data_IF_892706616693
#
_entry.id   IF_892706616693
#
_cell.length_a   1.000
_cell.length_b   1.000
_cell.length_c   1.000
_cell.angle_alpha   90.00
_cell.angle_beta   90.00
_cell.angle_gamma   90.00
#
_symmetry.space_group_name_H-M   'P 1'
#
loop_
_entity.id
_entity.type
_entity.pdbx_description
1 polymer ?
#
# COMPACT_ATOMS: atom_id res chain seq x y z
N UNK A 1 -29.95 19.55 22.85
CA UNK A 1 -28.67 19.03 23.56
C UNK A 1 -27.50 19.76 23.83
N UNK A 2 -27.04 20.19 24.79
CA UNK A 2 -25.59 20.82 24.60
C UNK A 2 -24.34 20.39 23.73
N UNK A 3 -23.65 20.89 22.73
CA UNK A 3 -22.91 20.68 22.09
C UNK A 3 -21.46 20.01 22.93
N UNK A 4 -21.51 20.50 24.19
CA UNK A 4 -20.76 19.78 25.31
C UNK A 4 -20.71 18.29 25.73
N UNK A 5 -22.53 18.26 25.31
CA UNK A 5 -22.62 16.72 26.19
C UNK A 5 -22.05 15.73 24.73
N UNK A 6 -22.52 15.85 23.64
CA UNK A 6 -22.29 15.50 22.28
C UNK A 6 -20.53 14.71 21.91
N UNK A 7 -20.17 15.74 22.44
CA UNK A 7 -18.65 15.16 22.41
C UNK A 7 -18.38 14.09 23.34
N UNK A 8 -18.96 14.23 24.54
CA UNK A 8 -18.55 13.15 25.41
C UNK A 8 -19.44 11.93 24.99
N UNK A 9 -20.05 11.86 24.73
CA UNK A 9 -20.82 10.61 24.50
C UNK A 9 -20.11 9.72 22.81
N UNK A 10 -19.27 10.58 22.47
CA UNK A 10 -19.25 9.95 20.78
C UNK A 10 -17.68 9.13 20.96
N UNK A 11 -16.77 9.22 21.74
CA UNK A 11 -16.08 7.96 22.17
C UNK A 11 -16.15 6.95 22.84
N UNK A 12 -17.25 7.39 24.05
CA UNK A 12 -18.26 5.81 24.88
C UNK A 12 -18.53 5.30 23.58
N UNK A 13 -19.61 5.92 22.60
CA UNK A 13 -20.17 5.33 21.35
C UNK A 13 -19.34 4.56 20.79
N UNK A 14 -18.65 4.84 20.36
CA UNK A 14 -17.22 4.16 19.49
C UNK A 14 -16.85 3.21 20.37
N UNK A 15 -16.58 3.52 21.46
CA UNK A 15 -16.33 2.55 22.73
C UNK A 15 -16.78 1.15 22.43
N UNK A 16 -17.90 0.95 22.45
CA UNK A 16 -19.38 -0.07 22.69
C UNK A 16 -19.38 -0.73 21.58
N UNK A 17 -19.32 -0.08 20.29
CA UNK A 17 -19.59 -0.56 18.97
C UNK A 17 -18.13 -1.14 18.74
N UNK A 18 -17.03 -0.99 18.82
CA UNK A 18 -15.58 -1.97 18.81
C UNK A 18 -15.87 -3.32 19.89
N UNK A 19 -17.20 -3.24 21.02
CA UNK A 19 -17.06 -4.14 22.02
C UNK A 19 -18.13 -5.03 21.02
N UNK A 20 -19.17 -4.81 20.79
CA UNK A 20 -20.07 -5.80 20.34
C UNK A 20 -19.75 -6.08 18.96
N UNK A 21 -18.59 -5.41 18.22
CA UNK A 21 -18.30 -6.24 16.74
C UNK A 21 -17.16 -7.43 17.36
N UNK A 22 -16.27 -6.92 18.23
CA UNK A 22 -15.40 -8.00 18.63
C UNK A 22 -16.16 -9.56 19.13
N UNK A 23 -17.13 -9.13 20.27
CA UNK A 23 -18.04 -9.64 20.39
C UNK A 23 -18.94 -10.96 19.61
N UNK A 24 -19.68 -10.36 18.67
CA UNK A 24 -20.20 -10.83 17.48
C UNK A 24 -19.40 -11.47 16.36
N UNK A 25 -18.63 -11.24 16.16
CA UNK A 25 -17.67 -11.91 14.83
C UNK A 25 -16.19 -11.81 15.25
N UNK A 26 -15.33 -11.79 16.23
CA UNK A 26 -14.14 -12.06 16.66
C UNK A 26 -13.90 -13.62 17.55
N UNK A 27 -14.72 -12.98 18.54
CA UNK A 27 -14.70 -13.87 19.77
C UNK A 27 -15.51 -15.22 19.26
N UNK A 28 -15.19 -16.14 18.26
CA UNK A 28 -15.90 -17.58 17.41
C UNK A 28 -14.97 -18.54 18.86
N UNK A 29 -15.79 -19.83 18.94
CA UNK A 29 -14.87 -20.89 19.70
C UNK A 29 -14.37 -21.52 19.03
N UNK A 30 -13.73 -22.52 19.33
CA UNK A 30 -12.84 -23.49 18.59
C UNK A 30 -13.52 -23.84 17.50
N UNK A 31 -14.60 -24.30 17.96
CA UNK A 31 -15.58 -25.38 17.01
C UNK A 31 -16.32 -24.51 16.05
N UNK A 32 -16.44 -23.00 15.84
CA UNK A 32 -16.85 -21.97 15.07
C UNK A 32 -15.69 -21.84 13.96
N UNK A 33 -14.88 -21.37 14.54
CA UNK A 33 -13.42 -21.79 13.83
C UNK A 33 -13.49 -22.67 12.73
N UNK A 34 -13.38 -23.55 13.81
CA UNK A 34 -13.26 -25.37 12.23
C UNK A 34 -14.58 -25.28 11.61
N UNK A 35 -15.47 -24.97 11.57
CA UNK A 35 -16.70 -24.83 11.00
C UNK A 35 -16.60 -24.05 10.05
N UNK A 36 -15.96 -22.98 10.38
CA UNK A 36 -15.74 -21.94 9.22
C UNK A 36 -14.63 -22.39 8.38
N UNK A 37 -13.43 -22.62 8.28
CA UNK A 37 -12.59 -23.51 7.82
C UNK A 37 -13.05 -24.69 7.00
N UNK A 38 -13.77 -25.36 7.27
CA UNK A 38 -14.23 -26.74 6.18
C UNK A 38 -15.32 -25.98 5.18
N UNK A 39 -16.13 -25.00 5.83
CA UNK A 39 -17.36 -24.41 4.57
C UNK A 39 -16.66 -23.52 4.06
N UNK A 40 -15.28 -23.32 3.92
CA UNK A 40 -14.52 -22.52 2.91
C UNK A 40 -13.22 -22.73 2.37
N UNK A 41 -13.54 -24.22 1.68
CA UNK A 41 -12.12 -24.93 1.60
C UNK A 41 -12.35 -24.56 -0.27
N UNK A 42 -13.51 -24.03 -0.85
CA UNK A 42 -13.60 -23.79 -1.99
C UNK A 42 -12.53 -22.20 -2.15
N UNK A 43 -12.84 -21.54 -1.24
CA UNK A 43 -11.75 -20.28 -0.85
C UNK A 43 -12.75 -18.91 -1.98
N UNK A 44 -12.01 -18.43 -2.89
CA UNK A 44 -12.54 -17.54 -3.58
C UNK A 44 -13.85 -18.08 -4.32
N UNK A 45 -14.39 -19.23 -4.67
CA UNK A 45 -15.96 -19.54 -5.05
C UNK A 45 -16.56 -19.66 -3.72
N UNK A 46 -16.40 -18.87 -2.77
CA UNK A 46 -16.98 -19.36 -1.20
C UNK A 46 -17.67 -17.74 -0.35
N UNK A 47 -18.95 -17.36 -1.08
CA UNK A 47 -19.35 -16.11 -0.55
C UNK A 47 -19.32 -15.96 1.24
N UNK A 48 -19.39 -17.16 1.86
CA UNK A 48 -18.55 -17.30 3.49
C UNK A 48 -17.30 -16.91 3.68
N UNK A 49 -16.38 -17.35 2.89
CA UNK A 49 -14.52 -17.06 2.82
C UNK A 49 -14.37 -15.89 2.51
N UNK A 50 -15.14 -15.20 1.97
CA UNK A 50 -15.38 -13.43 1.47
C UNK A 50 -15.64 -12.82 2.74
N UNK A 51 -16.73 -12.56 2.87
CA UNK A 51 -17.31 -12.38 4.15
C UNK A 51 -16.48 -12.61 5.85
N UNK A 52 -16.02 -14.04 6.21
CA UNK A 52 -15.30 -14.23 6.90
C UNK A 52 -13.64 -13.14 7.24
N UNK A 53 -13.26 -13.09 5.83
CA UNK A 53 -12.00 -12.50 5.34
C UNK A 53 -12.15 -11.07 5.56
N UNK A 54 -13.49 -10.47 5.37
CA UNK A 54 -13.46 -8.94 5.67
C UNK A 54 -13.67 -8.74 6.81
N UNK A 55 -13.72 -9.28 7.37
CA UNK A 55 -13.99 -9.37 9.35
C UNK A 55 -12.56 -8.75 9.68
N UNK A 56 -11.53 -9.56 8.56
CA UNK A 56 -9.86 -9.95 9.99
C UNK A 56 -9.23 -9.25 8.71
N UNK A 57 -7.67 -9.34 9.15
CA UNK A 57 -6.51 -8.89 8.49
C UNK A 57 -6.19 -10.77 8.06
N UNK A 58 -6.07 -10.85 6.64
CA UNK A 58 -5.35 -11.84 5.67
C UNK A 58 -4.35 -11.83 6.13
N UNK A 59 -3.33 -12.96 6.00
CA UNK A 59 -2.07 -12.96 5.86
C UNK A 59 -1.47 -12.73 4.41
N UNK A 60 -2.13 -12.59 3.66
CA UNK A 60 -1.71 -11.86 2.12
C UNK A 60 -1.23 -10.22 2.30
N UNK A 61 -2.23 -9.63 3.28
CA UNK A 61 -1.96 -8.17 3.58
C UNK A 61 -1.11 -7.93 4.79
N UNK A 62 -0.46 -9.12 5.24
CA UNK A 62 0.22 -8.80 6.46
C UNK A 62 2.02 -7.95 5.80
N UNK A 63 2.55 -8.34 4.41
CA UNK A 63 3.52 -7.40 4.14
C UNK A 63 3.50 -6.28 3.62
N UNK A 64 2.11 -5.98 3.17
CA UNK A 64 1.72 -4.54 3.19
C UNK A 64 1.12 -3.82 4.33
N UNK A 65 1.08 -4.53 5.85
CA UNK A 65 1.06 -3.61 6.93
C UNK A 65 2.50 -3.46 7.66
N UNK A 66 2.86 -4.63 7.69
CA UNK A 66 4.60 -4.94 8.04
C UNK A 66 5.66 -3.07 7.89
N UNK A 67 5.64 -3.34 6.30
CA UNK A 67 6.21 -2.82 5.77
C UNK A 67 5.81 -1.33 5.91
N UNK A 68 4.44 -0.64 6.21
CA UNK A 68 3.61 0.39 5.96
C UNK A 68 4.51 1.57 6.96
N UNK A 69 4.91 2.91 7.18
CA UNK A 69 5.31 3.76 7.69
C UNK A 69 4.52 4.19 8.64
N UNK A 70 4.25 4.10 10.02
CA UNK A 70 3.05 4.04 10.79
C UNK A 70 2.73 5.94 10.97
N UNK A 71 3.49 6.80 10.57
CA UNK A 71 3.26 8.03 10.62
C UNK A 71 2.41 8.58 9.40
N UNK A 72 2.48 7.92 8.24
CA UNK A 72 1.52 8.23 6.79
C UNK A 72 -0.01 7.82 7.15
N UNK A 73 -0.83 8.91 6.50
CA UNK A 73 -2.23 8.61 6.19
C UNK A 73 -2.78 7.15 6.24
N UNK A 74 -3.79 6.45 6.59
CA UNK A 74 -3.88 4.94 6.66
C UNK A 74 -5.01 4.51 5.85
N UNK A 75 -6.50 5.76 5.81
CA UNK A 75 -7.68 5.68 5.41
C UNK A 75 -7.47 4.89 3.81
N UNK A 76 -6.63 5.30 3.36
CA UNK A 76 -6.65 4.66 1.67
C UNK A 76 -6.49 3.43 1.61
N UNK A 77 -5.69 2.85 2.52
CA UNK A 77 -5.33 1.30 2.64
C UNK A 77 -6.20 0.75 3.24
N UNK A 78 -7.16 1.31 4.31
CA UNK A 78 -8.51 0.69 4.84
C UNK A 78 -9.28 0.58 3.99
N UNK A 79 -9.63 1.70 3.21
CA UNK A 79 -10.44 1.51 2.09
C UNK A 79 -10.44 0.41 1.09
N UNK A 80 -9.11 0.64 0.65
CA UNK A 80 -8.84 -0.51 -0.13
C UNK A 80 -8.90 -2.12 0.46
N UNK A 81 -8.32 -2.20 1.55
CA UNK A 81 -8.73 -3.35 2.22
C UNK A 81 -10.08 -3.67 2.99
N UNK A 82 -11.11 -2.58 3.11
CA UNK A 82 -12.58 -3.16 3.04
C UNK A 82 -13.29 -3.70 1.86
N UNK A 83 -13.22 -1.44 1.16
CA UNK A 83 -14.08 -1.67 0.24
C UNK A 83 -13.68 -1.77 -1.07
N UNK A 84 -12.87 -2.41 -1.40
CA UNK A 84 -12.11 -2.78 -2.84
C UNK A 84 -13.29 -3.51 -4.12
N UNK A 85 -13.76 -3.07 -5.09
CA UNK A 85 -14.48 -3.84 -5.71
C UNK A 85 -14.05 -4.99 -6.65
N UNK A 86 -12.45 -5.38 -6.30
CA UNK A 86 -11.29 -6.08 -7.17
C UNK A 86 -11.82 -7.54 -7.24
N UNK A 87 -12.54 -7.83 -8.99
CA UNK A 87 -13.38 -8.89 -9.32
C UNK A 87 -12.23 -9.98 -10.28
N UNK A 88 -10.97 -9.36 -9.57
CA UNK A 88 -9.62 -10.50 -9.98
C UNK A 88 -9.30 -9.97 -11.61
N UNK A 89 -7.78 -10.08 -11.98
CA UNK A 89 -7.53 -9.77 -13.50
C UNK A 89 -6.60 -10.70 -13.35
N UNK A 90 -6.47 -10.67 -15.00
CA UNK A 90 -5.74 -11.82 -15.95
C UNK A 90 -4.25 -12.68 -14.87
N UNK A 91 -4.01 -11.84 -14.20
CA UNK A 91 -2.97 -12.94 -13.04
C UNK A 91 -3.73 -13.69 -11.54
N UNK A 92 -4.16 -13.63 -11.58
CA UNK A 92 -5.14 -13.98 -10.54
C UNK A 92 -5.60 -15.23 -10.86
N UNK A 93 -6.29 -14.85 -12.33
CA UNK A 93 -7.39 -16.03 -12.94
C UNK A 93 -6.35 -17.22 -13.32
N UNK A 94 -5.14 -17.10 -13.95
CA UNK A 94 -4.33 -17.48 -14.21
C UNK A 94 -3.45 -18.81 -13.42
N UNK A 95 -3.44 -17.83 -12.54
CA UNK A 95 -2.62 -18.20 -10.71
C UNK A 95 -3.42 -19.23 -10.56
N UNK A 96 -5.36 -19.20 -10.70
CA UNK A 96 -6.02 -20.13 -9.79
C UNK A 96 -6.06 -21.38 -11.12
N UNK A 97 -6.23 -21.42 -12.25
CA UNK A 97 -6.10 -22.01 -13.40
C UNK A 97 -4.93 -23.15 -12.90
N UNK A 98 -3.67 -22.68 -12.75
CA UNK A 98 -2.60 -22.81 -13.23
C UNK A 98 -2.42 -23.61 -11.77
N UNK A 99 -2.92 -23.40 -10.56
CA UNK A 99 -2.67 -24.03 -9.40
C UNK A 99 -2.50 -25.46 -9.04
N UNK A 100 -3.75 -26.48 -9.24
CA UNK A 100 -3.84 -27.99 -9.35
C UNK A 100 -2.76 -28.44 -10.41
N UNK A 101 -2.21 -28.14 -11.43
CA UNK A 101 -1.06 -28.25 -12.19
C UNK A 101 0.30 -28.10 -11.22
N UNK A 102 0.16 -26.99 -10.86
CA UNK A 102 1.69 -26.79 -10.17
C UNK A 102 1.90 -27.53 -8.79
N UNK A 103 0.70 -28.10 -8.18
CA UNK A 103 0.87 -28.84 -7.08
C UNK A 103 1.03 -29.82 -7.61
N UNK A 104 0.57 -30.58 -9.29
CA UNK A 104 1.28 -32.41 -9.17
C UNK A 104 2.57 -32.22 -9.67
N UNK A 105 3.24 -30.78 -10.45
CA UNK A 105 4.44 -30.99 -10.75
C UNK A 105 5.67 -30.92 -9.51
N UNK A 106 5.00 -29.77 -8.56
CA UNK A 106 5.38 -30.34 -7.17
C UNK A 106 5.91 -31.43 -6.41
N UNK A 107 4.16 -31.99 -6.68
CA UNK A 107 4.66 -33.39 -5.73
C UNK A 107 5.87 -34.57 -6.53
N UNK A 108 6.11 -34.19 -8.42
CA UNK A 108 7.05 -34.92 -8.70
C UNK A 108 8.54 -34.31 -8.57
N UNK A 109 8.72 -33.06 -8.69
CA UNK A 109 9.72 -32.53 -8.01
C UNK A 109 10.26 -33.42 -6.30
N UNK A 110 9.52 -33.31 -5.70
CA UNK A 110 9.68 -33.72 -4.35
C UNK A 110 9.85 -35.08 -4.53
N UNK A 111 9.12 -36.21 -4.49
CA UNK A 111 9.70 -37.42 -5.75
C UNK A 111 10.98 -37.61 -6.16
N UNK A 112 11.61 -36.53 -6.83
CA UNK A 112 12.81 -36.90 -7.28
C UNK A 112 13.97 -37.18 -6.16
N UNK A 113 13.53 -35.90 -5.34
CA UNK A 113 14.09 -35.78 -3.56
C UNK A 113 14.19 -36.74 -2.54
N UNK A 114 13.05 -38.08 -2.96
CA UNK A 114 13.03 -38.88 -1.87
C UNK A 114 11.72 -38.70 -0.95
N UNK A 115 11.20 -37.34 -1.27
CA UNK A 115 10.67 -36.83 -0.13
C UNK A 115 8.62 -37.05 -1.08
N UNK A 116 8.41 -38.32 -0.89
CA UNK A 116 6.71 -38.47 -0.84
C UNK A 116 5.92 -37.62 -0.29
N UNK A 117 4.93 -36.94 -1.15
CA UNK A 117 3.88 -35.74 -0.46
C UNK A 117 2.72 -35.96 -1.12
N UNK A 118 1.60 -35.73 -0.08
CA UNK A 118 0.23 -35.26 -0.18
C UNK A 118 -0.11 -33.75 -0.01
N UNK A 119 -1.04 -33.38 -0.73
CA UNK A 119 -1.42 -31.84 -0.56
C UNK A 119 -3.26 -32.21 -0.31
N UNK A 120 -3.46 -31.33 0.43
CA UNK A 120 -4.75 -31.07 0.48
C UNK A 120 -5.47 -29.71 0.47
N UNK A 121 -6.42 -29.54 -0.24
CA UNK A 121 -7.06 -28.00 0.10
C UNK A 121 -8.08 -27.63 0.84
N UNK A 122 -7.52 -26.67 1.89
CA UNK A 122 -8.11 -25.69 3.03
C UNK A 122 -8.71 -24.31 2.80
N UNK A 123 -9.96 -24.40 3.49
CA UNK A 123 -10.61 -23.17 3.54
C UNK A 123 -9.87 -21.74 4.03
N UNK A 124 -10.66 -20.95 5.13
CA UNK A 124 -10.11 -19.66 5.78
C UNK A 124 -9.49 -20.46 7.16
N UNK A 125 -8.55 -20.30 7.65
CA UNK A 125 -8.08 -20.93 9.18
C UNK A 125 -7.95 -19.74 10.09
N UNK A 126 -8.76 -19.48 11.04
CA UNK A 126 -8.68 -18.25 11.88
C UNK A 126 -7.30 -18.47 13.04
N UNK A 127 -7.06 -17.22 13.34
CA UNK A 127 -6.11 -18.03 14.19
C UNK A 127 -6.58 -18.23 15.92
N UNK A 128 -6.28 -19.29 16.44
CA UNK A 128 -7.08 -19.34 17.73
C UNK A 128 -7.02 -18.82 18.71
N UNK A 129 -6.25 -17.95 19.12
CA UNK A 129 -5.76 -17.13 20.04
C UNK A 129 -6.30 -15.42 19.55
N UNK A 130 -5.57 -14.85 17.99
CA UNK A 130 -5.73 -13.81 17.79
C UNK A 130 -6.65 -13.81 16.65
N UNK A 131 -7.98 -13.83 16.96
CA UNK A 131 -9.22 -14.54 16.36
C UNK A 131 -9.27 -13.06 15.46
N UNK A 132 -8.67 -12.19 15.38
CA UNK A 132 -8.68 -10.81 13.80
C UNK A 132 -7.74 -11.25 12.95
N UNK A 133 -7.21 -12.51 13.23
CA UNK A 133 -5.98 -12.63 12.16
C UNK A 133 -6.65 -13.94 11.72
N UNK A 134 -6.31 -14.00 9.94
CA UNK A 134 -6.84 -15.26 9.47
C UNK A 134 -5.99 -15.82 8.16
N UNK A 135 -6.31 -16.43 7.51
CA UNK A 135 -5.00 -17.49 6.42
C UNK A 135 -5.71 -18.21 5.66
N UNK A 136 -5.60 -18.29 4.03
CA UNK A 136 -6.08 -19.32 3.40
C UNK A 136 -4.38 -19.42 2.59
N UNK A 137 -3.94 -20.94 2.94
CA UNK A 137 -2.86 -21.36 2.43
C UNK A 137 -3.35 -22.21 0.98
N UNK A 138 -2.65 -22.45 0.48
CA UNK A 138 -2.67 -23.12 -1.62
C UNK A 138 -2.93 -24.34 -1.06
N UNK A 139 -1.93 -24.91 0.30
CA UNK A 139 -2.11 -26.51 0.63
C UNK A 139 -1.49 -26.76 1.92
N UNK A 140 -2.51 -27.99 2.31
CA UNK A 140 -1.55 -28.44 3.43
C UNK A 140 -1.06 -29.56 3.21
N UNK A 141 0.38 -29.70 3.15
CA UNK A 141 1.17 -30.90 2.88
C UNK A 141 1.33 -31.61 4.07
N UNK A 142 1.15 -32.75 3.97
CA UNK A 142 1.72 -34.35 4.36
C UNK A 142 2.98 -34.69 3.67
N UNK A 143 4.17 -34.80 4.63
CA UNK A 143 5.28 -35.14 3.99
C UNK A 143 5.74 -36.46 4.31
N UNK A 144 6.45 -37.38 4.11
CA UNK A 144 7.24 -38.40 4.20
C UNK A 144 8.80 -38.35 5.02
N UNK A 145 8.82 -37.27 5.27
CA UNK A 145 10.10 -36.75 5.91
C UNK A 145 9.50 -35.69 7.02
N UNK A 146 9.13 -34.79 6.81
CA UNK A 146 9.06 -33.37 7.34
C UNK A 146 7.59 -33.30 8.38
N UNK A 147 6.68 -34.48 8.20
CA UNK A 147 5.16 -34.95 8.91
C UNK A 147 4.72 -33.16 7.84
N UNK A 148 3.56 -32.61 8.51
CA UNK A 148 2.92 -31.83 8.09
C UNK A 148 3.45 -30.05 7.85
N UNK A 149 3.20 -29.98 6.84
CA UNK A 149 4.15 -28.28 6.24
C UNK A 149 2.36 -27.77 5.80
N UNK A 150 2.85 -26.52 5.25
CA UNK A 150 1.86 -25.89 3.83
C UNK A 150 2.38 -25.65 2.45
N UNK A 151 2.10 -25.17 1.74
CA UNK A 151 2.17 -24.87 0.00
C UNK A 151 1.81 -23.26 0.11
N UNK A 152 2.77 -22.46 -0.81
CA UNK A 152 1.74 -21.26 -1.18
C UNK A 152 3.21 -20.99 -2.37
N UNK A 153 1.87 -21.12 -3.28
CA UNK A 153 2.26 -20.90 -4.99
C UNK A 153 1.78 -19.40 -5.83
N UNK A 154 3.36 -19.14 -6.51
CA UNK A 154 3.36 -18.37 -7.37
C UNK A 154 3.44 -18.41 -8.88
N UNK A 155 2.29 -18.83 -9.05
CA UNK A 155 2.21 -18.56 -11.15
C UNK A 155 2.66 -17.39 -11.32
N UNK A 156 3.06 -17.31 -11.81
CA UNK A 156 4.02 -16.08 -12.66
C UNK A 156 3.14 -16.00 -13.87
N UNK A 157 2.81 -14.60 -14.60
CA UNK A 157 2.01 -14.49 -15.77
C UNK A 157 2.87 -13.02 -16.37
N UNK A 158 3.68 -13.59 -17.51
CA UNK A 158 4.29 -12.52 -18.12
C UNK A 158 4.08 -12.45 -19.54
N UNK A 159 4.01 -11.17 -20.25
CA UNK A 159 4.35 -11.15 -21.70
C UNK A 159 5.38 -11.71 -22.45
N UNK A 160 6.19 -11.74 -21.76
CA UNK A 160 7.25 -11.92 -22.29
C UNK A 160 8.36 -13.33 -21.54
N UNK A 161 9.01 -14.30 -21.98
CA UNK A 161 9.86 -15.08 -21.09
C UNK A 161 10.45 -14.32 -20.27
N UNK A 162 10.43 -14.70 -18.90
CA UNK A 162 11.12 -14.57 -18.13
C UNK A 162 11.92 -15.83 -16.89
N UNK A 163 13.47 -15.79 -17.21
CA UNK A 163 14.15 -16.66 -16.16
C UNK A 163 14.19 -16.17 -14.59
N UNK A 164 13.77 -16.59 -13.55
CA UNK A 164 13.97 -16.78 -12.46
C UNK A 164 15.37 -16.09 -11.94
N UNK A 165 16.54 -16.29 -11.98
CA UNK A 165 17.77 -15.87 -11.86
C UNK A 165 18.24 -14.53 -12.52
N UNK A 166 17.33 -14.44 -13.91
CA UNK A 166 17.23 -12.81 -14.46
C UNK A 166 16.58 -11.89 -13.69
N UNK A 167 15.57 -12.69 -12.87
CA UNK A 167 13.96 -11.82 -12.76
C UNK A 167 14.72 -11.45 -11.24
N UNK A 168 15.32 -11.90 -10.64
CA UNK A 168 15.98 -11.61 -9.17
C UNK A 168 17.44 -10.27 -9.47
N UNK A 169 17.38 -10.41 -10.30
CA UNK A 169 18.43 -9.13 -10.74
C UNK A 169 17.61 -7.65 -10.38
N UNK A 170 16.33 -7.56 -10.83
CA UNK A 170 15.63 -6.72 -10.37
C UNK A 170 15.12 -6.30 -9.25
N UNK A 171 14.98 -5.46 -8.55
CA UNK A 171 15.14 -4.53 -7.30
C UNK A 171 13.21 -5.42 -7.03
N UNK A 172 12.10 -5.06 -7.89
CA UNK A 172 11.10 -5.00 -7.95
C UNK A 172 10.38 -6.63 -8.13
N UNK A 173 11.41 -7.91 -7.97
CA UNK A 173 11.17 -8.75 -8.17
C UNK A 173 11.03 -9.85 -6.75
N UNK A 174 10.46 -10.98 -6.32
CA UNK A 174 10.07 -11.44 -4.89
C UNK A 174 11.73 -12.31 -4.84
N UNK A 175 11.92 -12.80 -5.62
CA UNK A 175 13.39 -14.02 -5.31
C UNK A 175 14.56 -12.10 -5.45
N UNK A 176 15.60 -13.26 -4.76
CA UNK A 176 17.24 -12.47 -4.92
C UNK A 176 18.15 -13.58 -5.11
N UNK A 177 19.30 -13.31 -5.70
CA UNK A 177 20.30 -14.04 -5.89
C UNK A 177 21.50 -14.03 -4.78
N UNK A 178 21.56 -15.09 -4.13
CA UNK A 178 22.70 -15.16 -2.87
C UNK A 178 23.64 -16.33 -2.90
N UNK A 179 24.92 -15.74 -3.32
CA UNK A 179 25.63 -17.01 -2.94
C UNK A 179 25.29 -17.86 -4.57
N UNK A 180 24.97 -17.65 -5.84
CA UNK A 180 24.86 -18.50 -6.85
C UNK A 180 23.22 -18.92 -6.74
N UNK A 181 22.56 -18.72 -5.67
CA UNK A 181 21.36 -19.05 -5.19
C UNK A 181 20.32 -18.95 -4.80
N UNK A 182 18.85 -18.97 -5.67
CA UNK A 182 18.09 -18.01 -5.25
C UNK A 182 17.26 -18.37 -3.99
N UNK A 183 16.28 -17.22 -3.66
CA UNK A 183 16.01 -17.04 -2.20
C UNK A 183 14.84 -16.31 -2.40
N UNK A 184 13.65 -16.31 -1.71
CA UNK A 184 12.81 -15.38 -1.33
C UNK A 184 13.49 -14.37 -0.28
N UNK A 185 13.55 -12.86 -0.65
CA UNK A 185 13.16 -11.73 -0.22
C UNK A 185 12.91 -11.68 1.09
N UNK A 186 13.63 -11.39 2.44
CA UNK A 186 13.43 -11.48 4.01
C UNK A 186 12.30 -10.32 3.47
N UNK A 187 12.52 -9.47 3.61
CA UNK A 187 12.02 -8.12 2.81
C UNK A 187 10.36 -7.96 2.46
N UNK A 188 10.44 -8.74 1.60
CA UNK A 188 9.27 -9.19 0.45
C UNK A 188 7.97 -9.38 1.31
N UNK A 189 6.88 -8.81 0.53
CA UNK A 189 5.59 -9.19 0.99
C UNK A 189 4.92 -10.57 1.41
N UNK A 190 5.37 -11.64 0.35
CA UNK A 190 5.74 -12.85 0.41
C UNK A 190 5.88 -13.51 1.65
N UNK A 191 6.93 -13.07 2.32
CA UNK A 191 8.21 -13.34 3.44
C UNK A 191 7.17 -13.20 4.43
N UNK A 192 6.72 -11.88 4.51
CA UNK A 192 5.78 -11.68 5.54
C UNK A 192 4.48 -12.51 5.52
N UNK A 193 4.08 -12.52 4.45
CA UNK A 193 2.70 -13.36 4.18
C UNK A 193 2.66 -15.18 4.57
N UNK A 194 4.24 -16.01 4.92
CA UNK A 194 4.23 -17.06 4.57
C UNK A 194 4.81 -17.08 6.31
N UNK A 195 5.23 -16.32 6.85
CA UNK A 195 4.66 -16.42 8.49
C UNK A 195 4.09 -15.96 8.59
N UNK A 196 2.92 -15.30 8.16
CA UNK A 196 1.72 -15.29 8.46
C UNK A 196 0.74 -16.58 8.62
N UNK A 197 1.09 -17.21 7.46
CA UNK A 197 0.49 -18.83 7.35
C UNK A 197 1.00 -19.27 8.17
N UNK A 198 1.99 -19.60 8.13
CA UNK A 198 3.25 -20.22 9.75
C UNK A 198 2.70 -20.55 11.22
N UNK A 199 2.18 -19.03 11.34
CA UNK A 199 1.63 -19.12 12.88
C UNK A 199 0.03 -18.55 12.95
N UNK A 200 -0.55 -18.73 11.58
CA UNK A 200 -2.01 -18.56 11.95
C UNK A 200 -2.86 -20.05 11.87
N UNK A 201 -2.17 -21.44 10.85
CA UNK A 201 -2.12 -22.56 10.71
C UNK A 201 -1.58 -23.32 11.50
N UNK A 202 -0.54 -22.68 12.81
CA UNK A 202 0.12 -23.08 13.48
C UNK A 202 1.33 -24.68 12.90
N UNK A 203 1.49 -24.04 11.87
CA UNK A 203 2.86 -25.76 11.14
C UNK A 203 3.87 -24.78 11.15
N UNK A 204 4.63 -25.79 10.96
CA UNK A 204 6.17 -25.73 11.14
C UNK A 204 6.69 -25.53 10.21
N UNK A 205 6.67 -25.69 9.24
CA UNK A 205 7.27 -25.07 7.81
C UNK A 205 6.14 -25.09 6.87
N UNK A 206 6.35 -24.26 5.22
CA UNK A 206 5.80 -24.01 4.28
C UNK A 206 6.80 -23.98 3.21
N UNK A 207 6.59 -24.52 1.98
CA UNK A 207 7.46 -24.41 1.03
C UNK A 207 6.67 -23.71 -0.20
N UNK A 208 7.14 -22.51 -0.22
CA UNK A 208 6.72 -20.90 -1.19
C UNK A 208 7.44 -21.70 -2.68
N UNK A 209 6.42 -21.59 -3.27
CA UNK A 209 6.80 -22.16 -4.70
C UNK A 209 6.75 -21.13 -5.73
N UNK A 210 7.73 -20.45 -6.76
CA UNK A 210 7.07 -19.95 -7.82
C UNK A 210 7.43 -20.43 -8.81
N UNK A 211 6.70 -20.53 -9.96
CA UNK A 211 6.49 -21.21 -11.00
C UNK A 211 6.45 -20.17 -12.40
N UNK A 212 7.18 -20.45 -13.38
CA UNK A 212 6.76 -19.78 -15.02
C UNK A 212 6.85 -20.75 -15.61
N UNK A 213 6.33 -20.15 -17.01
CA UNK A 213 6.08 -21.24 -18.29
C UNK A 213 6.98 -21.02 -19.26
N UNK A 214 7.38 -19.86 -19.26
CA UNK A 214 8.60 -19.23 -20.24
C UNK A 214 9.67 -18.93 -19.76
N UNK A 215 11.35 -19.18 -20.05
CA UNK A 215 11.03 -20.65 -19.82
C UNK A 215 10.38 -21.55 -18.92
N UNK A 216 10.29 -22.92 -18.70
CA UNK A 216 9.83 -23.53 -17.65
C UNK A 216 10.80 -23.43 -16.60
N UNK A 217 10.50 -23.12 -15.20
CA UNK A 217 11.07 -23.00 -13.72
C UNK A 217 10.22 -23.10 -13.07
N UNK A 218 10.26 -23.98 -12.27
CA UNK A 218 10.00 -24.20 -10.46
C UNK A 218 10.64 -23.86 -9.41
N UNK A 219 10.79 -22.54 -9.19
CA UNK A 219 11.45 -22.32 -7.50
C UNK A 219 10.76 -23.04 -6.65
N UNK A 220 11.42 -23.80 -5.52
CA UNK A 220 10.92 -24.35 -4.37
C UNK A 220 12.06 -23.58 -3.05
N UNK A 221 11.12 -23.07 -1.98
CA UNK A 221 11.64 -22.91 -0.71
C UNK A 221 11.25 -22.95 0.17
N UNK A 222 11.55 -24.09 1.16
CA UNK A 222 11.13 -24.36 2.70
C UNK A 222 11.45 -23.02 3.57
N UNK A 223 10.21 -22.89 4.09
CA UNK A 223 10.37 -21.37 5.26
C UNK A 223 10.25 -22.35 6.77
N UNK A 224 10.74 -21.96 7.51
CA UNK A 224 10.53 -22.66 9.18
C UNK A 224 10.13 -21.56 9.79
N UNK A 225 8.89 -21.68 10.65
CA UNK A 225 7.86 -20.48 11.77
C UNK A 225 9.23 -20.41 12.53
N UNK A 226 9.52 -18.99 12.09
CA UNK A 226 10.17 -18.32 12.72
C UNK A 226 8.69 -17.36 14.16
N UNK A 227 9.59 -17.41 15.53
CA UNK A 227 8.95 -17.01 16.96
C UNK A 227 8.91 -16.24 17.26
N UNK A 228 10.15 -15.51 17.15
CA UNK A 228 11.03 -14.02 17.32
C UNK A 228 10.03 -13.20 16.09
N UNK A 229 10.55 -13.64 15.11
CA UNK A 229 9.35 -12.55 14.16
C UNK A 229 8.05 -12.69 14.45
N UNK A 230 7.73 -13.74 14.84
CA UNK A 230 6.36 -13.32 15.24
C UNK A 230 5.66 -12.82 16.50
N UNK A 231 6.20 -12.99 17.43
CA UNK A 231 6.20 -12.24 18.56
C UNK A 231 6.53 -11.10 18.86
N UNK A 232 7.85 -10.53 18.38
CA UNK A 232 8.16 -9.14 18.93
C UNK A 232 8.22 -8.12 17.25
N UNK A 233 7.99 -8.65 16.26
CA UNK A 233 7.80 -7.98 15.23
C UNK A 233 6.43 -7.64 14.60
N UNK A 234 5.84 -8.92 14.05
CA UNK A 234 4.46 -8.71 13.19
C UNK A 234 3.41 -8.75 13.79
N UNK A 235 3.02 -10.03 14.93
CA UNK A 235 2.13 -9.87 15.45
C UNK A 235 1.63 -8.50 16.73
N UNK A 236 2.83 -7.02 17.29
CA UNK A 236 2.75 -6.13 17.81
C UNK A 236 1.92 -5.54 16.71
N UNK A 237 2.70 -5.09 15.62
CA UNK A 237 2.48 -4.58 14.33
C UNK A 237 0.80 -4.71 13.66
N UNK A 238 0.51 -5.67 13.61
CA UNK A 238 -1.09 -6.30 13.03
C UNK A 238 -1.68 -6.34 14.15
N UNK A 239 -1.71 -6.44 15.23
CA UNK A 239 -3.00 -5.77 16.66
C UNK A 239 -3.02 -4.54 16.67
N UNK A 240 -1.73 -3.49 16.91
CA UNK A 240 -1.66 -2.32 16.40
C UNK A 240 -2.71 -1.68 15.32
N UNK A 241 -1.96 -2.33 14.02
CA UNK A 241 -3.17 -1.99 12.89
C UNK A 241 -4.69 -2.02 13.36
N UNK A 242 -5.41 -3.40 13.44
CA UNK A 242 -6.10 -3.88 13.91
C UNK A 242 -7.05 -3.13 14.65
N UNK A 243 -6.49 -2.74 15.75
CA UNK A 243 -7.29 -2.40 16.96
C UNK A 243 -7.65 -0.90 16.50
N UNK A 244 -6.65 -0.10 16.32
CA UNK A 244 -6.28 1.51 16.07
C UNK A 244 -6.52 1.95 14.64
N UNK A 245 -6.90 1.42 13.39
CA UNK A 245 -6.96 1.43 12.24
C UNK A 245 -8.11 0.80 11.15
N UNK A 246 -8.60 -1.18 11.71
CA UNK A 246 -9.33 -1.22 10.48
C UNK A 246 -10.51 -1.55 12.02
N UNK A 247 -10.57 -2.13 12.77
CA UNK A 247 -11.84 -2.44 13.76
C UNK A 247 -12.44 -0.78 13.83
N UNK A 248 -12.16 0.18 14.17
CA UNK A 248 -13.17 1.36 14.42
C UNK A 248 -13.72 2.09 12.89
N UNK A 249 -13.32 1.71 12.02
CA UNK A 249 -14.20 1.48 10.89
C UNK A 249 -14.71 0.30 10.62
N UNK A 250 -14.53 -1.27 10.84
CA UNK A 250 -15.73 -2.35 10.79
C UNK A 250 -16.37 -1.99 11.58
N UNK A 251 -16.39 -1.25 12.74
CA UNK A 251 -17.44 -1.21 14.48
C UNK A 251 -18.40 0.11 13.76
N UNK A 252 -18.18 0.77 12.84
CA UNK A 252 -19.01 2.10 13.01
C UNK A 252 -18.31 2.58 11.06
N UNK A 253 -18.66 2.06 9.84
CA UNK A 253 -18.42 3.00 8.88
C UNK A 253 -18.52 4.10 8.60
N UNK A 254 -17.24 4.80 7.91
CA UNK A 254 -17.11 6.29 7.43
C UNK A 254 -17.26 6.39 6.43
N UNK A 255 -16.78 5.06 5.70
CA UNK A 255 -17.10 5.54 4.03
C UNK A 255 -18.29 6.15 3.62
N UNK A 256 -17.91 7.09 2.52
CA UNK A 256 -18.65 7.89 1.89
C UNK A 256 -19.62 8.98 2.65
N UNK A 257 -19.08 9.47 4.01
CA UNK A 257 -19.67 10.44 4.80
C UNK A 257 -18.35 10.81 5.32
N UNK A 258 -18.65 12.64 5.49
CA UNK A 258 -17.69 13.32 5.82
C UNK A 258 -17.67 12.53 7.48
N UNK A 259 -16.37 12.83 8.63
CA UNK A 259 -15.34 13.71 7.82
C UNK A 259 -14.37 12.48 7.08
N UNK A 260 -14.92 11.05 6.93
CA UNK A 260 -14.33 10.34 6.10
C UNK A 260 -13.72 8.92 7.19
N UNK A 261 -13.25 7.83 6.77
CA UNK A 261 -12.86 6.88 6.95
C UNK A 261 -11.71 7.29 8.56
N UNK A 262 -11.11 6.99 9.82
CA UNK A 262 -10.78 7.36 10.96
C UNK A 262 -9.52 7.34 10.85
N UNK A 263 -8.88 8.55 10.71
CA UNK A 263 -7.18 8.44 10.87
C UNK A 263 -6.98 8.25 12.34
N UNK A 264 -6.10 7.22 12.42
CA UNK A 264 -5.41 7.67 14.15
C UNK A 264 -4.41 7.68 14.18
N UNK A 265 -3.33 8.75 13.13
CA UNK A 265 -2.47 9.49 13.61
C UNK A 265 -1.24 8.45 13.37
N UNK A 266 -0.07 8.44 14.27
CA UNK A 266 0.56 7.66 14.45
C UNK A 266 0.26 6.15 15.06
N UNK A 267 -0.26 5.18 14.18
CA UNK A 267 -0.85 4.32 14.81
C UNK A 267 0.00 2.43 15.35
N UNK A 268 1.40 2.71 14.97
CA UNK A 268 2.36 1.82 16.06
C UNK A 268 3.85 2.42 16.02
N UNK A 269 3.95 2.28 17.57
CA UNK A 269 5.61 2.63 17.45
C UNK A 269 6.25 1.33 18.27
N UNK A 270 7.40 1.36 17.57
CA UNK A 270 8.16 -0.02 17.97
C UNK A 270 9.00 0.48 19.61
N UNK A 271 8.65 -0.22 20.48
CA UNK A 271 9.36 -0.46 21.86
C UNK A 271 10.77 -0.33 21.55
N UNK A 272 11.64 -1.65 20.62
CA UNK A 272 13.28 -1.02 20.48
C UNK A 272 13.43 -0.20 20.03
N UNK A 273 12.93 0.79 19.32
CA UNK A 273 13.76 2.42 18.17
C UNK A 273 13.35 3.67 19.94
N UNK A 274 12.67 3.13 20.62
CA UNK A 274 12.45 4.51 21.70
C UNK A 274 13.78 4.47 22.56
N UNK A 275 14.61 3.11 22.54
CA UNK A 275 16.11 3.81 23.36
C UNK A 275 16.75 4.50 22.79
N UNK A 276 16.44 4.74 21.54
CA UNK A 276 17.88 5.82 20.76
C UNK A 276 18.20 7.12 21.07
N UNK A 277 16.68 7.73 21.37
CA UNK A 277 16.90 9.42 21.62
C UNK A 277 17.31 9.27 23.13
N UNK A 278 18.76 9.49 23.30
CA UNK A 278 19.75 9.86 24.43
C UNK A 278 19.70 11.33 24.50
N UNK A 279 19.47 12.04 25.28
CA UNK A 279 19.01 13.59 25.23
C UNK A 279 20.82 14.17 25.32
N UNK A 280 20.60 14.89 24.19
CA UNK A 280 21.70 16.05 23.85
C UNK A 280 21.77 17.22 24.81
N UNK A 281 21.87 17.13 26.61
CA UNK A 281 22.68 18.06 27.05
C UNK A 281 23.56 18.84 26.44
N UNK A 282 23.21 20.04 26.23
CA UNK A 282 24.24 21.13 25.82
C UNK A 282 24.58 21.91 27.02
N UNK A 283 25.77 21.25 27.66
CA UNK A 283 26.63 22.26 28.46
C UNK A 283 26.89 23.76 28.40
N UNK A 284 27.13 24.53 29.09
CA UNK A 284 27.81 25.51 28.51
C UNK A 284 28.84 25.76 29.15
N UNK A 285 29.99 26.73 28.33
CA UNK A 285 30.86 27.27 29.07
C UNK A 285 31.09 28.27 28.00
N UNK A 286 31.15 29.69 27.93
CA UNK A 286 32.06 30.61 28.53
C UNK A 286 33.57 31.01 28.10
N UNK A 287 33.46 31.70 27.32
CA UNK A 287 34.72 33.33 27.33
C UNK A 287 34.68 34.31 26.28
N UNK A 288 34.18 35.16 26.56
CA UNK A 288 35.34 36.45 26.47
C UNK A 288 35.89 36.52 25.39
N UNK A 289 36.36 37.86 24.44
CA UNK A 289 35.47 39.11 24.56
C UNK A 289 36.89 40.31 24.27
N UNK A 290 36.28 41.21 23.21
CA UNK A 290 37.43 42.53 23.29
C UNK A 290 38.19 42.07 21.12
N UNK A 291 38.45 43.25 20.40
CA UNK A 291 38.55 44.67 20.70
C UNK A 291 38.00 45.72 19.23
N UNK A 292 37.51 46.60 19.51
CA UNK A 292 37.40 48.15 18.81
C UNK A 292 37.64 48.16 17.60
N UNK A 293 36.34 48.82 16.61
CA UNK A 293 36.26 50.29 16.95
C UNK A 293 37.27 51.49 15.72
N UNK A 294 37.19 51.57 14.93
CA UNK A 294 36.60 53.06 14.54
C UNK A 294 36.64 53.82 13.17
N UNK A 295 35.97 54.86 13.17
CA UNK A 295 35.45 55.29 12.00
C UNK A 295 36.21 56.42 11.16
N UNK A 296 36.45 57.57 10.13
CA UNK A 296 35.21 57.73 8.96
C UNK A 296 35.41 57.76 7.65
N UNK A 297 34.64 58.63 7.11
CA UNK A 297 34.75 58.84 5.42
C UNK A 297 35.46 60.27 5.49
N UNK A 298 36.04 61.00 4.57
CA UNK A 298 35.19 61.73 3.37
C UNK A 298 35.60 61.55 1.77
N UNK A 299 35.63 61.84 0.87
CA UNK A 299 34.63 62.73 -0.25
C UNK A 299 34.52 63.60 -0.77
N UNK A 300 33.46 63.58 -1.90
CA UNK A 300 33.68 64.34 -3.33
C UNK A 300 34.22 64.83 -4.28
N UNK A 301 33.87 64.72 -5.79
CA UNK A 301 34.05 65.44 -7.22
C UNK A 301 35.49 65.69 -7.62
N UNK A 302 35.58 65.89 -8.79
CA UNK A 302 35.11 65.84 -10.04
C UNK A 302 35.70 65.07 -11.55
N UNK A 303 35.21 65.87 -12.67
CA UNK A 303 35.32 66.33 -13.91
C UNK A 303 36.50 65.19 -14.81
N UNK A 304 36.62 64.89 -15.88
CA UNK A 304 36.19 64.86 -17.29
C UNK A 304 36.82 64.65 -18.27
N UNK A 305 36.32 64.50 -19.33
CA UNK A 305 36.99 63.65 -21.22
C UNK A 305 37.42 62.52 -20.88
N UNK A 306 37.05 61.98 -22.30
CA UNK A 306 37.37 61.95 -23.50
C UNK A 306 36.82 60.63 -24.16
N UNK A 307 36.54 60.84 -25.48
CA UNK A 307 36.30 59.92 -26.78
C UNK A 307 36.55 58.08 -26.62
N UNK A 308 34.97 58.13 -27.23
CA UNK A 308 35.08 56.55 -28.52
C UNK A 308 35.28 55.17 -28.17
N UNK A 309 34.24 54.40 -28.25
CA UNK A 309 33.82 53.52 -28.91
C UNK A 309 35.14 52.39 -28.99
N UNK A 310 34.95 51.53 -29.08
CA UNK A 310 34.39 49.80 -29.73
C UNK A 310 33.97 48.55 -28.51
N UNK A 311 32.82 48.18 -28.77
CA UNK A 311 32.59 46.72 -28.93
C UNK A 311 32.94 45.64 -27.37
N UNK A 312 31.66 45.25 -26.63
CA UNK A 312 31.59 44.64 -26.07
C UNK A 312 30.63 44.72 -24.89
N UNK A 313 29.00 43.95 -25.43
CA UNK A 313 28.35 44.02 -24.45
C UNK A 313 28.60 42.79 -22.88
N UNK A 314 28.26 43.73 -22.35
CA UNK A 314 28.41 43.16 -20.52
C UNK A 314 27.16 42.97 -19.79
N UNK A 315 26.58 41.84 -19.22
CA UNK A 315 26.33 41.42 -17.89
C UNK A 315 24.48 41.68 -18.73
N UNK A 316 23.91 40.50 -18.70
CA UNK A 316 22.62 40.15 -18.45
C UNK A 316 22.36 40.44 -17.19
N UNK A 317 21.31 41.35 -16.97
CA UNK A 317 21.26 41.26 -15.18
C UNK A 317 20.73 40.15 -14.83
N UNK A 318 20.52 39.61 -13.62
CA UNK A 318 20.36 38.34 -13.21
C UNK A 318 19.33 38.51 -12.04
N UNK A 319 18.30 38.50 -13.11
CA UNK A 319 16.75 38.03 -12.64
C UNK A 319 15.91 37.05 -12.24
N UNK A 320 16.23 37.15 -10.86
CA UNK A 320 15.67 35.61 -10.25
C UNK A 320 14.80 35.24 -10.74
N UNK A 321 14.83 34.17 -11.47
CA UNK A 321 13.15 33.60 -12.14
C UNK A 321 13.02 33.06 -10.49
N UNK A 322 11.43 33.79 -10.24
CA UNK A 322 10.42 33.46 -9.32
C UNK A 322 9.83 31.86 -9.81
N UNK A 323 9.83 30.95 -8.92
CA UNK A 323 9.39 29.32 -9.44
C UNK A 323 7.62 30.07 -9.51
N UNK A 324 7.19 30.18 -10.74
CA UNK A 324 5.85 29.99 -10.77
C UNK A 324 5.59 28.74 -10.02
N UNK A 325 4.29 28.34 -9.28
CA UNK A 325 3.90 27.59 -9.05
C UNK A 325 2.98 26.99 -9.87
N UNK A 326 3.56 25.96 -10.80
CA UNK A 326 2.96 25.09 -11.45
C UNK A 326 1.29 24.39 -10.98
N UNK A 327 -0.10 24.87 -11.56
CA UNK A 327 -1.19 24.74 -11.30
C UNK A 327 -0.92 22.84 -11.29
N UNK A 328 -1.54 22.22 -10.09
CA UNK A 328 -1.06 20.84 -10.81
C UNK A 328 -2.55 19.89 -10.75
N UNK A 329 -2.59 19.36 -11.84
CA UNK A 329 -3.91 18.78 -12.20
C UNK A 329 -3.80 16.98 -11.60
N UNK A 330 -3.23 16.33 -12.01
CA UNK A 330 -3.09 15.03 -11.32
C UNK A 330 -3.86 14.85 -10.18
N UNK A 331 -4.95 14.17 -9.62
CA UNK A 331 -5.46 13.67 -8.84
C UNK A 331 -6.13 14.54 -8.26
N UNK A 332 -6.46 15.82 -8.63
CA UNK A 332 -7.68 16.75 -8.22
C UNK A 332 -8.80 16.03 -8.81
N UNK A 333 -10.28 17.06 -8.00
CA UNK A 333 -11.43 16.36 -7.94
C UNK A 333 -11.74 17.99 -9.28
N UNK A 334 -12.28 17.75 -9.95
CA UNK A 334 -12.63 18.95 -11.16
C UNK A 334 -14.03 19.04 -11.23
N UNK A 335 -14.80 19.94 -11.76
CA UNK A 335 -15.93 20.33 -12.58
C UNK A 335 -15.50 20.86 -13.84
N UNK A 336 -16.33 19.92 -14.72
CA UNK A 336 -16.32 20.88 -16.25
C UNK A 336 -17.41 20.85 -17.16
N UNK A 337 -17.82 22.17 -17.90
CA UNK A 337 -18.81 22.27 -18.23
C UNK A 337 -18.72 21.76 -19.69
N UNK A 338 -19.98 21.43 -19.94
CA UNK A 338 -20.57 20.35 -21.29
C UNK A 338 -21.56 21.20 -21.63
N UNK A 339 -21.50 20.97 -23.07
CA UNK A 339 -22.67 21.46 -23.80
C UNK A 339 -23.51 20.69 -24.28
N UNK A 340 -24.66 20.50 -24.05
CA UNK A 340 -25.46 19.08 -24.73
C UNK A 340 -26.42 19.70 -25.13
N UNK A 341 -26.94 20.79 -25.78
CA UNK A 341 -27.72 20.93 -26.78
C UNK A 341 -26.88 22.61 -27.62
N UNK A 342 -26.37 22.36 -28.94
CA UNK A 342 -25.57 23.19 -29.56
C UNK A 342 -26.58 24.09 -30.14
N UNK A 343 -27.87 24.24 -30.58
CA UNK A 343 -28.76 25.08 -30.65
C UNK A 343 -29.22 26.05 -29.79
N UNK A 344 -29.16 25.40 -28.27
CA UNK A 344 -29.91 26.34 -27.70
C UNK A 344 -29.00 26.71 -26.53
N UNK A 345 -27.92 26.31 -26.74
CA UNK A 345 -26.39 26.75 -26.17
C UNK A 345 -26.35 25.84 -24.55
N UNK A 346 -27.03 25.37 -24.14
CA UNK A 346 -27.63 24.65 -23.31
C UNK A 346 -26.22 24.14 -22.27
N UNK A 347 -25.89 24.36 -21.00
CA UNK A 347 -24.55 23.76 -20.85
C UNK A 347 -24.87 23.53 -19.31
N UNK A 348 -24.44 22.36 -18.75
CA UNK A 348 -24.38 21.32 -17.13
C UNK A 348 -23.16 21.48 -16.91
N UNK A 349 -22.75 20.92 -15.68
CA UNK A 349 -21.71 20.83 -15.21
C UNK A 349 -21.28 19.48 -14.83
N UNK A 350 -20.17 18.41 -15.42
CA UNK A 350 -19.98 17.27 -14.94
C UNK A 350 -18.63 17.36 -13.79
N UNK A 351 -18.92 16.34 -12.76
CA UNK A 351 -18.26 16.27 -11.86
C UNK A 351 -17.04 15.23 -12.08
N UNK A 352 -15.78 15.28 -11.99
CA UNK A 352 -14.77 14.23 -12.56
C UNK A 352 -13.54 13.91 -11.83
N UNK A 353 -12.52 13.54 -11.66
CA UNK A 353 -11.57 13.36 -11.19
C UNK A 353 -10.23 13.48 -12.02
N UNK A 354 -9.43 13.98 -11.88
CA UNK A 354 -8.10 13.60 -13.04
C UNK A 354 -7.42 12.85 -12.62
N UNK A 355 -7.58 11.59 -13.74
CA UNK A 355 -6.39 10.46 -12.86
C UNK A 355 -5.05 10.11 -13.11
N UNK A 356 -4.71 10.64 -14.37
CA UNK A 356 -3.57 10.54 -14.88
C UNK A 356 -3.19 11.58 -16.30
N UNK A 357 -1.68 11.90 -16.32
CA UNK A 357 -0.94 12.43 -17.30
C UNK A 357 -0.91 11.44 -18.47
N UNK A 358 -1.92 11.48 -19.89
CA UNK A 358 -0.73 10.38 -20.54
C UNK A 358 0.06 11.10 -21.40
N UNK A 359 0.18 12.58 -21.72
CA UNK A 359 0.81 13.22 -22.10
C UNK A 359 1.71 14.38 -22.37
N UNK A 360 2.73 14.97 -22.15
CA UNK A 360 2.83 16.93 -22.05
C UNK A 360 3.70 16.65 -20.30
N UNK A 361 2.90 17.73 -19.42
CA UNK A 361 3.38 18.33 -18.39
C UNK A 361 2.56 18.74 -17.54
N UNK A 362 2.19 18.43 -16.48
CA UNK A 362 1.12 18.08 -15.73
C UNK A 362 0.86 19.90 -15.52
N UNK A 363 0.02 20.46 -15.95
CA UNK A 363 -0.18 22.10 -15.83
C UNK A 363 0.01 22.81 -16.73
N UNK A 364 0.74 22.24 -18.03
CA UNK A 364 0.52 22.87 -18.84
C UNK A 364 -0.31 22.78 -20.49
N UNK A 365 -0.16 23.56 -21.28
CA UNK A 365 -1.16 23.47 -22.29
C UNK A 365 -1.07 22.96 -23.24
N UNK A 366 -0.09 21.92 -23.50
CA UNK A 366 0.30 20.80 -23.83
C UNK A 366 -0.11 19.07 -23.60
N UNK A 367 -1.01 19.32 -22.66
CA UNK A 367 -0.98 18.20 -21.51
C UNK A 367 -2.38 17.84 -21.65
N UNK A 368 -1.94 16.04 -21.98
CA UNK A 368 -2.93 15.42 -22.25
C UNK A 368 -3.46 14.56 -20.83
N UNK A 369 -4.98 14.16 -20.48
CA UNK A 369 -4.86 13.92 -19.29
C UNK A 369 -6.00 12.76 -19.26
N UNK A 370 -6.17 11.80 -18.50
CA UNK A 370 -7.25 11.19 -17.93
C UNK A 370 -8.30 11.56 -17.31
N UNK A 371 -9.69 11.49 -17.45
CA UNK A 371 -10.70 12.31 -16.66
C UNK A 371 -11.92 11.22 -16.59
N UNK A 372 -12.13 10.35 -15.01
CA UNK A 372 -13.24 9.62 -15.04
C UNK A 372 -13.94 10.67 -14.20
N UNK A 373 -15.67 10.79 -14.61
CA UNK A 373 -16.63 11.49 -14.87
C UNK A 373 -17.25 10.95 -13.43
N UNK A 374 -18.00 11.69 -12.51
CA UNK A 374 -18.79 11.04 -11.56
C UNK A 374 -19.67 10.45 -12.16
N UNK A 375 -19.97 9.03 -12.83
CA UNK A 375 -21.50 8.18 -13.25
C UNK A 375 -21.00 7.09 -14.21
N UNK A 376 -19.85 7.70 -14.97
CA UNK A 376 -19.58 6.51 -16.64
C UNK A 376 -18.22 5.83 -15.41
N UNK A 377 -18.49 4.63 -16.33
CA UNK A 377 -17.42 3.69 -16.11
C UNK A 377 -16.21 3.42 -16.70
N UNK A 378 -16.04 4.36 -18.12
CA UNK A 378 -14.97 4.31 -18.81
C UNK A 378 -14.75 6.24 -18.31
N UNK A 379 -12.83 6.14 -18.85
CA UNK A 379 -12.14 7.18 -19.07
C UNK A 379 -12.32 8.39 -19.87
N UNK A 380 -11.81 9.19 -20.03
CA UNK A 380 -12.28 10.33 -21.40
C UNK A 380 -10.92 11.18 -21.40
N UNK A 381 -10.12 10.74 -22.59
CA UNK A 381 -9.12 11.69 -22.70
C UNK A 381 -9.04 13.15 -23.04
N UNK A 382 -8.97 13.61 -22.58
CA UNK A 382 -8.96 15.58 -22.15
C UNK A 382 -7.38 15.77 -22.79
N UNK A 383 -7.61 16.77 -23.70
CA UNK A 383 -5.98 17.36 -24.40
C UNK A 383 -6.21 19.04 -24.55
N UNK A 384 -7.28 19.22 -23.48
CA UNK A 384 -7.69 21.37 -24.13
C UNK A 384 -7.53 21.17 -22.29
N UNK A 385 -7.50 20.24 -21.51
CA UNK A 385 -8.28 20.54 -19.91
C UNK A 385 -7.90 21.55 -19.15
N UNK A 386 -6.26 22.07 -19.42
CA UNK A 386 -5.66 23.33 -19.21
C UNK A 386 -6.15 24.44 -19.67
N UNK A 387 -6.31 24.50 -21.13
CA UNK A 387 -6.86 25.95 -21.71
C UNK A 387 -8.67 25.61 -21.07
N UNK A 388 -9.37 25.01 -20.91
CA UNK A 388 -10.70 25.05 -20.01
C UNK A 388 -10.71 25.71 -18.75
N UNK A 389 -9.64 25.71 -18.02
CA UNK A 389 -9.63 25.82 -16.67
C UNK A 389 -9.35 27.23 -16.74
N UNK A 390 -8.48 27.71 -17.90
CA UNK A 390 -8.14 29.16 -17.61
C UNK A 390 -9.10 30.57 -18.29
N UNK A 391 -10.28 29.63 -19.21
CA UNK A 391 -11.16 30.03 -19.94
C UNK A 391 -12.65 30.06 -18.64
N UNK A 392 -12.51 29.49 -17.86
CA UNK A 392 -13.29 29.26 -16.39
C UNK A 392 -14.47 27.76 -16.64
N UNK A 393 -13.90 27.16 -18.06
CA UNK A 393 -14.86 25.68 -17.75
C UNK A 393 -14.46 24.80 -17.11
N UNK A 394 -13.56 24.55 -16.95
CA UNK A 394 -13.32 23.94 -15.36
C UNK A 394 -12.87 24.65 -14.50
N UNK A 395 -13.26 23.83 -13.22
CA UNK A 395 -12.69 24.36 -11.63
C UNK A 395 -12.57 23.47 -11.12
N UNK A 396 -11.25 23.52 -10.18
CA UNK A 396 -11.46 22.72 -8.82
C UNK A 396 -12.31 22.43 -7.71
N UNK A 397 -12.99 21.32 -7.47
CA UNK A 397 -13.95 20.86 -6.42
C UNK A 397 -13.19 20.88 -5.09
N UNK A 398 -11.94 20.72 -4.95
CA UNK A 398 -10.96 20.45 -3.94
C UNK A 398 -9.78 21.44 -3.62
N UNK A 399 -10.14 22.75 -3.79
CA UNK A 399 -10.24 23.94 -2.76
C UNK A 399 -10.03 24.33 -1.33
#
# INVERSE_FOLDING_TARGET
MPLRLLLMYLPQRLKNFRMIFLDTHINLSADQCKQITLSTVQQSQSGLWHSERHKRITASNFGSIIRRNPSLPINKFVRNLLYSQFKGNRHTRNGILQEDTTIEEYKLKKAEDNENIYVNKTGLVIHPTNKFLAASPDGIVTSSTDGTGLIEIKNLLHSKPINLFEAANSNNFCLITINGNLKLKENHPYFFQCHGLLNVCHKPWIDFVVRTLNPYQMFIQRIYRDVDLWENTLLPKLKAFFTKALLPELASPREGKSPGIREPGIWFVDSKTSIKRKRKITSASTNRRKTKKQNPRPDTSSDSETANTQAKEPAQNRLTRGRQKQTKFVGRSIKQQWIIDEDANHKEWYKGTVVSLLKGTDGKLNAVYEVLFDGDDDVYEIDHLVADYHSGSVQFCDL
#
